data_IF_535273834908
#
_entry.id   IF_535273834908
#
_cell.length_a   1.000
_cell.length_b   1.000
_cell.length_c   1.000
_cell.angle_alpha   90.00
_cell.angle_beta   90.00
_cell.angle_gamma   90.00
#
_symmetry.space_group_name_H-M   'P 1'
#
loop_
_entity.id
_entity.type
_entity.pdbx_description
1 polymer ?
#
# COMPACT_ATOMS: atom_id res chain seq x y z
N UNK A 1 -15.74 7.07 -7.13
CA UNK A 1 -14.48 8.36 -6.87
C UNK A 1 -13.53 8.72 -7.91
N UNK A 2 -13.64 8.32 -8.85
CA UNK A 2 -12.80 9.02 -9.97
C UNK A 2 -11.23 8.48 -9.93
N UNK A 3 -10.77 7.82 -8.81
CA UNK A 3 -9.13 8.41 -8.24
C UNK A 3 -8.85 6.57 -9.48
N UNK A 4 -7.54 7.40 -9.12
CA UNK A 4 -6.47 6.33 -10.46
C UNK A 4 -6.79 4.53 -10.04
N UNK A 5 -6.55 3.67 -11.22
CA UNK A 5 -6.55 2.43 -10.87
C UNK A 5 -5.07 2.41 -10.37
N UNK A 6 -4.86 1.13 -9.61
CA UNK A 6 -3.91 0.47 -9.47
C UNK A 6 -3.02 -0.33 -10.63
N UNK A 7 -1.94 -0.20 -10.98
CA UNK A 7 -0.85 -0.81 -12.05
C UNK A 7 -1.02 -1.98 -11.69
N UNK A 8 -1.09 -2.76 -12.70
CA UNK A 8 -0.82 -4.28 -12.59
C UNK A 8 0.09 -5.04 -12.30
N UNK A 9 1.73 -4.28 -11.97
CA UNK A 9 2.21 -4.66 -10.81
C UNK A 9 1.95 -4.73 -9.73
N UNK A 10 0.97 -4.44 -8.99
CA UNK A 10 0.64 -3.97 -7.65
C UNK A 10 0.27 -5.34 -7.92
N UNK A 11 -0.90 -5.96 -8.38
CA UNK A 11 -1.01 -7.21 -8.17
C UNK A 11 -0.43 -8.77 -8.63
N UNK A 12 0.73 -8.31 -9.29
CA UNK A 12 1.90 -9.66 -9.51
C UNK A 12 2.78 -9.65 -8.37
N UNK A 13 3.28 -8.21 -7.44
CA UNK A 13 4.16 -8.19 -6.65
C UNK A 13 3.42 -8.00 -4.88
N UNK A 14 2.29 -7.66 -4.89
CA UNK A 14 1.31 -7.51 -3.34
C UNK A 14 1.61 -9.01 -2.87
N UNK A 15 1.92 -9.44 -1.50
CA UNK A 15 1.66 -10.49 -0.94
C UNK A 15 -0.15 -9.63 -0.37
N UNK A 16 -1.34 -10.90 -0.74
CA UNK A 16 -2.54 -10.67 -0.26
C UNK A 16 -2.84 -12.14 0.31
N UNK A 17 -1.82 -12.93 0.37
CA UNK A 17 -1.78 -14.07 1.20
C UNK A 17 -0.65 -14.61 2.28
N UNK A 18 -1.12 -15.27 2.79
CA UNK A 18 -0.09 -16.02 3.76
C UNK A 18 0.47 -17.01 3.18
N UNK A 19 1.89 -16.97 2.75
CA UNK A 19 2.55 -18.21 1.87
C UNK A 19 2.92 -19.44 2.73
N UNK A 20 2.57 -20.20 2.60
CA UNK A 20 2.68 -21.69 3.04
C UNK A 20 4.05 -22.18 3.51
N UNK A 21 5.06 -21.64 2.94
CA UNK A 21 6.80 -22.16 2.93
C UNK A 21 7.63 -20.93 3.74
N UNK A 22 7.12 -19.99 3.69
CA UNK A 22 8.13 -19.26 5.00
C UNK A 22 7.40 -18.30 5.91
N UNK A 23 7.95 -18.10 6.68
CA UNK A 23 7.98 -17.75 7.73
C UNK A 23 8.15 -15.98 7.23
N UNK A 24 6.91 -15.26 7.27
CA UNK A 24 7.00 -13.72 6.97
C UNK A 24 6.24 -12.88 8.49
N UNK A 25 6.45 -11.63 8.28
CA UNK A 25 5.53 -10.86 9.31
C UNK A 25 4.40 -10.52 8.40
N UNK A 26 2.99 -10.38 9.49
CA UNK A 26 1.79 -10.28 8.60
C UNK A 26 1.36 -8.60 8.84
N UNK A 27 2.24 -8.07 9.58
CA UNK A 27 1.87 -6.53 9.68
C UNK A 27 1.13 -5.98 8.48
N UNK A 28 -0.15 -5.86 8.42
CA UNK A 28 -0.50 -5.24 7.24
C UNK A 28 0.38 -3.73 6.99
N UNK A 29 1.13 -3.62 5.45
CA UNK A 29 1.89 -2.26 5.09
C UNK A 29 1.41 -1.66 3.58
N UNK A 30 1.91 -0.99 3.15
CA UNK A 30 1.36 -0.33 1.75
C UNK A 30 3.38 0.15 1.74
N UNK A 31 3.31 -0.14 0.34
CA UNK A 31 4.99 -0.04 0.25
C UNK A 31 5.03 0.97 -1.46
N UNK A 32 5.87 2.01 -1.73
CA UNK A 32 6.28 2.55 -2.60
C UNK A 32 7.73 2.72 -2.55
N UNK A 33 8.13 1.89 -4.05
CA UNK A 33 9.61 1.45 -4.61
C UNK A 33 10.14 3.08 -4.99
N UNK A 34 9.77 4.27 -4.91
CA UNK A 34 10.08 4.92 -5.63
C UNK A 34 10.42 4.54 -6.67
N UNK A 35 9.72 3.57 -7.44
CA UNK A 35 10.58 3.95 -8.76
C UNK A 35 9.05 4.69 -10.26
N UNK A 36 8.03 4.71 -9.55
CA UNK A 36 6.44 5.20 -10.13
C UNK A 36 5.83 4.30 -10.64
N UNK A 37 6.44 2.60 -11.13
CA UNK A 37 5.93 1.83 -11.58
C UNK A 37 5.23 0.26 -10.31
N UNK A 38 5.91 0.82 -9.34
CA UNK A 38 5.80 -0.87 -8.32
C UNK A 38 5.43 -0.26 -6.59
N UNK A 39 4.01 -0.65 -6.29
CA UNK A 39 3.62 -0.28 -5.47
C UNK A 39 2.81 -1.45 -5.14
N UNK A 40 2.76 -1.32 -3.77
CA UNK A 40 2.89 -2.82 -3.28
C UNK A 40 2.07 -3.25 -2.02
N UNK A 41 1.10 -4.03 -1.49
CA UNK A 41 0.75 -4.11 0.09
C UNK A 41 1.47 -5.60 0.46
N UNK A 42 1.66 -5.56 1.46
CA UNK A 42 1.93 -6.55 2.42
C UNK A 42 0.88 -7.01 3.35
N UNK A 43 0.07 -7.89 3.32
CA UNK A 43 -0.82 -8.49 4.43
C UNK A 43 -1.69 -9.91 4.24
N UNK A 44 -1.31 -10.74 5.81
CA UNK A 44 -1.84 -11.76 5.61
C UNK A 44 -3.04 -11.73 5.46
N UNK A 45 -4.11 -11.07 4.44
CA UNK A 45 -5.02 -11.17 4.15
C UNK A 45 -5.94 -12.53 5.26
N UNK A 46 -7.05 -12.40 6.00
CA UNK A 46 -8.36 -13.37 6.34
C UNK A 46 -9.55 -13.02 6.22
N UNK A 47 -10.76 -13.69 5.41
CA UNK A 47 -11.81 -13.16 5.35
C UNK A 47 -12.78 -12.69 6.59
N UNK A 48 -12.41 -11.73 6.85
CA UNK A 48 -13.08 -11.07 8.16
C UNK A 48 -13.12 -9.28 7.57
N UNK A 49 -14.01 -9.28 8.44
CA UNK A 49 -14.64 -7.42 8.52
C UNK A 49 -13.37 -6.66 9.18
N UNK A 50 -13.07 -7.28 10.08
CA UNK A 50 -11.23 -6.51 10.19
C UNK A 50 -9.95 -6.13 9.00
N UNK A 51 -10.25 -6.84 8.51
CA UNK A 51 -9.19 -7.52 7.49
C UNK A 51 -9.49 -6.60 6.08
N UNK A 52 -10.80 -6.64 5.98
CA UNK A 52 -11.32 -5.59 5.24
C UNK A 52 -11.48 -3.94 5.20
N UNK A 53 -11.44 -3.92 6.25
CA UNK A 53 -11.11 -2.42 6.94
C UNK A 53 -9.43 -2.09 6.95
N UNK A 54 -9.10 -3.15 7.32
CA UNK A 54 -7.18 -2.88 6.98
C UNK A 54 -7.18 -2.99 5.31
N UNK A 55 -7.91 -3.74 4.51
CA UNK A 55 -7.01 -3.65 3.30
C UNK A 55 -7.49 -1.96 3.08
N UNK A 56 -8.35 -1.69 3.11
CA UNK A 56 -9.04 -0.53 2.85
C UNK A 56 -7.93 0.74 3.07
N UNK A 57 -7.56 0.86 4.39
CA UNK A 57 -7.16 1.50 5.15
C UNK A 57 -5.26 1.15 4.29
N UNK A 58 -4.68 0.00 3.99
CA UNK A 58 -3.43 -0.05 2.99
C UNK A 58 -3.36 0.44 1.58
N UNK A 59 -4.67 0.43 0.95
CA UNK A 59 -5.04 1.11 -0.57
C UNK A 59 -5.32 2.23 0.04
N UNK A 60 -5.88 3.22 0.69
CA UNK A 60 -5.57 4.58 0.68
C UNK A 60 -4.00 4.89 0.38
N UNK A 61 -3.19 4.13 1.58
CA UNK A 61 -1.91 4.84 1.25
C UNK A 61 -0.96 4.41 -0.49
N UNK A 62 -1.84 3.31 -0.84
CA UNK A 62 -1.39 3.07 -2.31
C UNK A 62 -1.90 4.14 -3.19
N UNK A 63 -3.37 4.63 -3.24
CA UNK A 63 -4.05 5.87 -3.39
C UNK A 63 -2.97 6.78 -3.55
N UNK A 64 -2.63 7.43 -2.10
CA UNK A 64 -1.93 8.29 -2.07
C UNK A 64 -0.55 8.57 -2.86
N UNK A 65 -0.02 7.52 -2.89
CA UNK A 65 1.25 7.28 -3.58
C UNK A 65 1.06 7.38 -5.30
N UNK A 66 0.19 7.28 -5.44
CA UNK A 66 0.01 7.13 -7.08
C UNK A 66 0.16 8.54 -7.31
N UNK A 67 -1.25 9.34 -6.18
CA UNK A 67 -1.46 10.92 -6.62
C UNK A 67 -0.15 12.07 -6.72
N UNK A 68 0.70 10.93 -5.87
CA UNK A 68 2.54 11.92 -5.91
C UNK A 68 3.01 11.32 -6.54
N UNK A 69 3.00 10.80 -6.95
CA UNK A 69 4.04 10.19 -7.92
C UNK A 69 4.86 11.19 -9.31
N UNK A 70 4.36 11.89 -9.57
CA UNK A 70 4.60 12.95 -10.32
C UNK A 70 5.89 13.81 -9.84
N UNK A 71 5.73 14.10 -8.53
CA UNK A 71 6.47 15.01 -7.75
C UNK A 71 7.67 14.61 -7.56
N UNK A 72 8.32 15.76 -7.48
CA UNK A 72 9.96 15.31 -6.53
C UNK A 72 10.02 14.73 -5.67
N UNK A 73 10.97 13.41 -5.62
CA UNK A 73 11.14 12.96 -4.75
C UNK A 73 11.14 13.11 -3.05
N UNK A 74 11.79 14.07 -2.62
CA UNK A 74 11.66 14.97 -1.70
C UNK A 74 10.51 15.33 -1.13
N UNK A 75 8.85 15.70 -2.15
CA UNK A 75 7.88 15.80 -1.65
C UNK A 75 6.67 14.74 -1.71
N UNK A 76 7.35 13.42 -2.39
CA UNK A 76 6.53 12.30 -1.88
C UNK A 76 6.23 11.62 -0.71
N UNK A 77 6.64 12.40 0.00
CA UNK A 77 6.01 12.10 1.67
C UNK A 77 4.52 12.79 1.78
N UNK A 78 4.07 12.30 3.21
CA UNK A 78 2.67 12.92 3.59
C UNK A 78 2.87 14.45 4.26
N UNK A 79 2.01 15.10 4.07
CA UNK A 79 2.15 16.39 3.61
C UNK A 79 2.72 17.41 5.00
N UNK A 80 2.63 16.33 6.47
CA UNK A 80 2.73 16.57 7.59
C UNK A 80 3.43 15.21 8.26
N UNK A 81 4.05 15.18 9.21
CA UNK A 81 4.41 14.01 10.61
C UNK A 81 3.17 13.52 10.66
N UNK A 82 2.11 14.03 11.46
CA UNK A 82 0.77 13.23 11.81
C UNK A 82 0.06 13.19 10.28
N UNK A 83 -0.16 13.09 9.33
CA UNK A 83 -0.37 12.45 8.00
C UNK A 83 0.52 11.20 8.12
N UNK A 84 1.68 11.21 8.38
CA UNK A 84 2.65 10.28 7.96
C UNK A 84 2.21 9.06 9.01
N UNK A 85 1.97 9.65 10.13
CA UNK A 85 1.37 8.46 11.50
C UNK A 85 0.20 7.48 10.68
N UNK A 86 -0.42 7.95 9.99
CA UNK A 86 -1.58 7.75 9.70
C UNK A 86 -1.65 6.77 8.44
N UNK A 87 -0.48 6.98 7.61
CA UNK A 87 0.00 6.30 6.42
C UNK A 87 0.79 4.83 6.64
N UNK A 88 1.93 4.83 7.62
CA UNK A 88 2.84 3.66 8.47
C UNK A 88 1.74 2.77 9.28
#
# INVERSE_FOLDING_TARGET
MGLKPVPPEFWRGSMLVRPQQRSVQCTASAWDFCNRIDYRIKQCTEVTMQDLISTHHEMAHIQYYLQYAELPHLFRDAANPEHTTHIR
#
